data_IF_325778646274
#
_entry.id   IF_325778646274
#
_cell.length_a   1.000
_cell.length_b   1.000
_cell.length_c   1.000
_cell.angle_alpha   90.00
_cell.angle_beta   90.00
_cell.angle_gamma   90.00
#
_symmetry.space_group_name_H-M   'P 1'
#
loop_
_entity.id
_entity.type
_entity.pdbx_description
1 polymer ?
#
# COMPACT_ATOMS: atom_id res chain seq x y z
N UNK A 1 -29.38 32.77 -14.53
CA UNK A 1 -29.38 31.44 -13.44
C UNK A 1 -28.33 31.63 -12.62
N UNK A 2 -28.10 31.33 -10.69
CA UNK A 2 -27.32 31.46 -9.99
C UNK A 2 -26.67 30.29 -10.06
N UNK A 3 -25.80 29.69 -9.90
CA UNK A 3 -25.09 29.10 -9.64
C UNK A 3 -23.77 29.24 -8.30
N UNK A 4 -24.37 27.95 -7.49
CA UNK A 4 -23.34 28.10 -6.19
C UNK A 4 -22.50 26.66 -6.61
N UNK A 5 -21.09 26.83 -5.98
CA UNK A 5 -20.03 25.54 -6.43
C UNK A 5 -19.93 25.70 -4.48
N UNK A 6 -19.66 24.39 -4.34
CA UNK A 6 -18.91 23.90 -3.08
C UNK A 6 -18.08 23.22 -3.38
N UNK A 7 -17.14 22.96 -2.59
CA UNK A 7 -15.61 22.12 -2.49
C UNK A 7 -14.68 22.42 -0.67
N UNK A 8 -14.86 21.11 -0.61
CA UNK A 8 -14.26 20.96 1.06
C UNK A 8 -14.53 21.64 2.20
N UNK A 9 -16.27 21.71 2.16
CA UNK A 9 -17.02 21.67 2.78
C UNK A 9 -17.41 23.50 2.97
N UNK A 10 -16.79 24.15 2.06
CA UNK A 10 -16.78 25.41 1.98
C UNK A 10 -17.77 26.16 0.47
N UNK A 11 -18.67 26.82 0.47
CA UNK A 11 -19.37 27.27 -0.63
C UNK A 11 -19.46 28.92 -1.12
N UNK A 12 -18.88 28.71 -2.57
CA UNK A 12 -19.18 29.99 -3.38
C UNK A 12 -19.83 30.12 -4.24
N UNK A 13 -20.31 31.83 -4.72
CA UNK A 13 -21.13 32.17 -5.26
C UNK A 13 -22.05 32.92 -4.99
N UNK A 14 -23.10 33.56 -5.47
CA UNK A 14 -23.25 33.48 -6.83
C UNK A 14 -22.47 33.38 -7.61
N UNK A 15 -22.57 32.28 -9.23
CA UNK A 15 -21.77 32.61 -10.05
C UNK A 15 -22.73 32.89 -11.35
N UNK A 16 -22.69 33.02 -12.75
CA UNK A 16 -23.77 33.01 -13.71
C UNK A 16 -22.72 32.03 -15.11
N UNK A 17 -23.46 31.27 -15.52
CA UNK A 17 -23.36 30.28 -16.60
C UNK A 17 -22.23 30.43 -16.73
N UNK A 18 -21.96 31.85 -17.44
CA UNK A 18 -20.78 32.20 -18.31
C UNK A 18 -19.49 32.15 -17.49
N UNK A 19 -19.86 32.52 -16.13
CA UNK A 19 -18.30 32.78 -14.93
C UNK A 19 -18.31 31.36 -14.73
N UNK A 20 -19.39 30.28 -14.39
CA UNK A 20 -18.97 29.11 -14.59
C UNK A 20 -17.98 28.35 -15.65
N UNK A 21 -18.61 28.40 -16.89
CA UNK A 21 -17.69 27.90 -18.27
C UNK A 21 -16.50 28.65 -18.30
N UNK A 22 -16.17 30.24 -17.87
CA UNK A 22 -14.63 29.95 -17.69
C UNK A 22 -14.12 29.65 -16.74
N UNK A 23 -14.73 29.63 -15.25
CA UNK A 23 -13.55 28.86 -14.30
C UNK A 23 -13.47 27.15 -14.64
N UNK A 24 -14.48 26.50 -16.16
CA UNK A 24 -13.98 25.58 -16.19
C UNK A 24 -13.39 24.97 -17.31
N UNK A 25 -13.00 25.93 -17.98
CA UNK A 25 -12.17 26.26 -19.60
C UNK A 25 -10.63 26.55 -18.72
N UNK A 26 -10.68 27.86 -18.04
CA UNK A 26 -9.29 28.08 -16.62
C UNK A 26 -8.94 26.43 -16.08
N UNK A 27 -9.59 25.63 -15.63
CA UNK A 27 -9.91 24.43 -14.83
C UNK A 27 -9.21 24.84 -13.11
N UNK A 28 -9.79 26.18 -13.08
CA UNK A 28 -10.21 26.74 -11.89
C UNK A 28 -10.94 25.82 -10.78
N UNK A 29 -12.06 25.66 -11.57
CA UNK A 29 -13.46 24.67 -10.98
C UNK A 29 -12.91 22.96 -11.69
N UNK A 30 -13.61 22.16 -11.05
CA UNK A 30 -12.95 20.50 -11.34
C UNK A 30 -14.81 20.11 -11.59
N UNK A 31 -14.65 19.08 -12.22
CA UNK A 31 -15.96 18.32 -12.18
C UNK A 31 -16.25 17.51 -11.14
N UNK A 32 -15.34 16.99 -10.56
CA UNK A 32 -15.79 16.62 -9.13
C UNK A 32 -16.65 17.53 -8.06
N UNK A 33 -16.30 19.04 -8.42
CA UNK A 33 -17.08 19.69 -7.77
C UNK A 33 -18.46 19.95 -7.71
N UNK A 34 -19.32 20.07 -6.55
CA UNK A 34 -20.90 19.91 -6.12
C UNK A 34 -21.17 21.43 -6.87
N UNK A 35 -22.41 21.22 -7.29
CA UNK A 35 -22.90 22.58 -7.73
C UNK A 35 -24.12 22.43 -7.65
N UNK A 36 -24.86 23.94 -7.04
CA UNK A 36 -26.26 23.69 -6.92
C UNK A 36 -26.78 24.87 -7.44
N UNK A 37 -27.95 24.63 -8.18
CA UNK A 37 -29.09 25.97 -8.63
C UNK A 37 -30.20 25.47 -8.20
N UNK A 38 -30.63 26.91 -8.54
CA UNK A 38 -32.38 27.16 -8.40
C UNK A 38 -32.88 26.22 -9.48
N UNK A 39 -34.08 25.05 -8.56
CA UNK A 39 -34.14 24.34 -9.23
C UNK A 39 -33.45 22.38 -9.07
N UNK A 40 -32.54 22.57 -7.97
CA UNK A 40 -32.02 21.36 -7.65
C UNK A 40 -32.24 21.04 -6.61
N UNK A 41 -32.86 19.89 -6.11
CA UNK A 41 -33.31 19.83 -4.90
C UNK A 41 -32.05 18.99 -4.00
N UNK A 42 -31.35 18.46 -4.75
CA UNK A 42 -29.50 18.52 -3.98
C UNK A 42 -28.57 18.72 -4.33
N UNK A 43 -27.36 18.74 -3.95
CA UNK A 43 -26.23 19.20 -4.81
C UNK A 43 -25.81 18.41 -5.57
N UNK A 44 -24.98 18.25 -6.97
CA UNK A 44 -24.57 17.52 -7.68
C UNK A 44 -23.19 17.87 -8.10
N UNK A 45 -22.19 17.00 -8.63
CA UNK A 45 -20.65 16.94 -8.96
C UNK A 45 -21.10 17.77 -10.79
N UNK A 46 -20.10 18.41 -10.75
CA UNK A 46 -20.21 19.57 -12.34
C UNK A 46 -20.29 18.35 -13.42
N UNK A 47 -19.25 17.27 -13.34
CA UNK A 47 -19.52 16.14 -14.48
C UNK A 47 -20.70 15.46 -14.72
N UNK A 48 -21.23 15.57 -13.45
CA UNK A 48 -23.16 14.83 -13.52
C UNK A 48 -23.67 16.18 -14.47
N UNK A 49 -23.61 16.91 -14.49
CA UNK A 49 -24.27 18.24 -14.61
C UNK A 49 -23.72 18.81 -16.10
N UNK A 50 -22.39 18.80 -16.31
CA UNK A 50 -22.14 19.09 -17.81
C UNK A 50 -22.16 17.81 -18.73
N UNK A 51 -22.02 15.98 -18.26
CA UNK A 51 -21.87 15.07 -18.85
C UNK A 51 -20.70 15.11 -19.10
N UNK A 52 -19.79 15.24 -18.30
CA UNK A 52 -18.21 15.00 -18.37
C UNK A 52 -17.54 15.74 -19.27
N UNK A 53 -18.54 17.05 -19.66
CA UNK A 53 -17.71 18.20 -20.63
C UNK A 53 -17.05 19.39 -19.51
N UNK A 54 -16.36 20.24 -20.28
CA UNK A 54 -15.88 21.79 -19.43
C UNK A 54 -16.46 22.76 -19.64
N UNK A 55 -17.68 22.56 -20.04
CA UNK A 55 -19.14 23.29 -20.65
C UNK A 55 -20.10 23.06 -20.04
N UNK A 56 -21.34 23.56 -19.18
CA UNK A 56 -22.34 23.44 -18.76
C UNK A 56 -23.20 24.40 -19.79
N UNK A 57 -24.33 23.84 -19.95
CA UNK A 57 -25.72 24.13 -21.20
C UNK A 57 -26.52 23.83 -20.23
N UNK A 58 -27.38 24.33 -19.72
CA UNK A 58 -28.30 24.15 -19.07
C UNK A 58 -29.80 24.10 -19.91
N UNK A 59 -30.45 23.13 -19.88
CA UNK A 59 -31.78 22.49 -20.76
C UNK A 59 -32.67 23.91 -20.87
N UNK A 60 -32.85 24.55 -21.59
CA UNK A 60 -33.96 25.88 -21.75
C UNK A 60 -33.14 26.78 -21.18
N UNK A 61 -32.03 27.13 -21.08
CA UNK A 61 -31.24 28.62 -20.80
C UNK A 61 -30.93 29.22 -22.53
N UNK A 62 -31.88 30.47 -22.62
CA UNK A 62 -31.10 31.24 -23.80
C UNK A 62 -30.48 32.21 -23.28
N UNK A 63 -29.58 32.06 -23.69
CA UNK A 63 -28.18 33.57 -24.12
C UNK A 63 -28.35 34.34 -24.11
N UNK A 64 -29.05 35.67 -23.48
CA UNK A 64 -29.11 36.83 -23.75
C UNK A 64 -28.17 37.92 -24.63
N UNK A 65 -28.51 37.63 -25.63
CA UNK A 65 -27.43 38.46 -26.95
C UNK A 65 -26.86 39.95 -26.78
N UNK A 66 -26.71 40.22 -25.68
CA UNK A 66 -26.29 41.66 -25.44
C UNK A 66 -25.00 42.01 -24.02
N UNK A 67 -23.72 41.96 -24.48
CA UNK A 67 -22.89 42.02 -23.04
C UNK A 67 -23.22 43.60 -22.88
N UNK A 68 -23.54 44.39 -22.24
CA UNK A 68 -23.02 45.11 -21.78
C UNK A 68 -22.34 45.88 -20.65
N UNK A 69 -20.90 45.83 -20.52
CA UNK A 69 -20.43 45.75 -19.27
C UNK A 69 -20.08 46.31 -17.88
N UNK A 70 -21.31 46.22 -17.28
CA UNK A 70 -21.44 47.13 -16.21
C UNK A 70 -21.92 45.99 -14.81
N UNK A 71 -20.92 45.54 -14.64
CA UNK A 71 -20.21 44.71 -12.65
C UNK A 71 -18.73 44.85 -12.94
N UNK A 72 -18.63 45.50 -12.06
CA UNK A 72 -16.71 45.74 -11.25
C UNK A 72 -16.44 44.31 -11.14
N UNK A 73 -15.54 43.76 -11.51
CA UNK A 73 -14.90 42.56 -11.35
C UNK A 73 -14.32 42.76 -9.78
N UNK A 74 -15.12 42.48 -8.71
CA UNK A 74 -14.83 42.02 -7.45
C UNK A 74 -13.93 40.68 -7.39
N UNK A 75 -12.80 40.61 -8.03
CA UNK A 75 -11.53 40.11 -7.85
C UNK A 75 -11.51 39.34 -6.47
N UNK A 76 -12.17 38.35 -5.83
CA UNK A 76 -12.21 37.91 -4.83
C UNK A 76 -10.69 37.38 -4.47
N UNK A 77 -9.90 37.99 -3.42
CA UNK A 77 -8.34 37.90 -3.50
C UNK A 77 -8.07 36.75 -2.43
N UNK A 78 -9.36 35.81 -1.80
CA UNK A 78 -9.12 35.46 -1.18
C UNK A 78 -8.91 33.93 -1.74
N UNK A 79 -8.90 33.69 -2.77
CA UNK A 79 -8.73 32.60 -4.52
C UNK A 79 -7.23 33.10 -4.32
N UNK A 80 -6.43 33.71 -4.65
CA UNK A 80 -5.21 34.09 -5.32
C UNK A 80 -4.19 32.91 -4.20
N UNK A 81 -4.26 33.02 -2.88
CA UNK A 81 -3.52 32.12 -2.08
C UNK A 81 -3.81 30.48 -1.57
N UNK A 82 -5.19 30.11 -2.60
CA UNK A 82 -4.65 29.11 -2.65
C UNK A 82 -3.53 27.89 -3.26
N UNK A 83 -2.68 27.92 -2.42
CA UNK A 83 -1.61 27.10 -2.87
C UNK A 83 -2.17 25.74 -3.63
N UNK A 84 -2.72 25.43 -4.92
CA UNK A 84 -2.95 23.99 -5.36
C UNK A 84 -1.59 23.50 -4.86
N UNK A 85 -1.81 22.83 -4.13
CA UNK A 85 -0.98 21.44 -3.83
C UNK A 85 -1.71 20.47 -4.88
N UNK A 86 -1.08 20.85 -6.25
CA UNK A 86 -1.42 19.54 -7.03
C UNK A 86 -0.33 18.76 -6.01
N UNK A 87 -1.09 17.48 -5.65
CA UNK A 87 -0.68 16.64 -5.21
C UNK A 87 -0.14 15.62 -6.76
N UNK A 88 1.16 16.01 -6.69
CA UNK A 88 1.29 15.49 -7.98
C UNK A 88 1.93 14.19 -7.41
N UNK A 89 0.39 13.30 -8.09
CA UNK A 89 0.75 11.94 -7.97
C UNK A 89 1.76 11.54 -8.92
N UNK A 90 2.85 11.26 -8.29
CA UNK A 90 3.90 10.94 -8.59
C UNK A 90 3.43 9.58 -9.52
N UNK A 91 3.75 9.37 -10.66
CA UNK A 91 2.83 7.94 -11.11
C UNK A 91 3.80 7.00 -10.61
N UNK A 92 2.44 6.13 -9.63
CA UNK A 92 2.99 5.12 -8.45
C UNK A 92 3.30 4.14 -8.99
N UNK A 93 4.62 4.28 -9.84
CA UNK A 93 4.89 2.51 -10.67
C UNK A 93 5.52 1.33 -9.87
N UNK A 94 4.63 0.56 -10.23
CA UNK A 94 4.87 -1.02 -9.31
C UNK A 94 6.20 -1.52 -9.31
N UNK A 95 6.15 -1.78 -7.96
CA UNK A 95 8.05 -1.97 -7.83
C UNK A 95 8.45 -3.21 -8.86
N UNK A 96 9.72 -3.85 -9.25
CA UNK A 96 10.13 -4.59 -9.90
C UNK A 96 10.26 -5.45 -9.73
N UNK A 97 10.23 -7.08 -9.96
CA UNK A 97 9.69 -7.99 -9.10
C UNK A 97 11.23 -8.16 -8.63
N UNK A 98 12.22 -7.88 -9.08
CA UNK A 98 13.62 -8.21 -8.32
C UNK A 98 14.03 -7.37 -6.98
N UNK A 99 13.24 -6.15 -7.05
CA UNK A 99 13.69 -5.35 -5.18
C UNK A 99 12.73 -6.14 -4.53
N UNK A 100 11.61 -6.90 -4.68
CA UNK A 100 10.68 -7.06 -3.99
C UNK A 100 11.08 -8.22 -3.40
N UNK A 101 11.81 -9.17 -4.29
CA UNK A 101 12.75 -10.28 -3.96
C UNK A 101 13.40 -10.12 -2.79
N UNK A 102 14.38 -9.38 -3.14
CA UNK A 102 15.67 -9.14 -2.63
C UNK A 102 14.96 -8.77 -0.95
N UNK A 103 14.38 -7.95 -0.84
CA UNK A 103 13.51 -7.40 0.31
C UNK A 103 12.48 -8.60 1.03
N UNK A 104 12.37 -9.29 0.51
CA UNK A 104 11.85 -10.79 0.81
C UNK A 104 12.89 -11.63 2.05
N UNK A 105 14.03 -11.69 0.75
CA UNK A 105 15.74 -12.57 0.99
C UNK A 105 16.15 -11.46 2.82
N UNK A 106 16.00 -10.20 2.62
CA UNK A 106 16.39 -9.38 3.77
C UNK A 106 15.64 -9.77 4.76
N UNK A 107 14.47 -9.64 4.60
CA UNK A 107 13.54 -10.07 5.60
C UNK A 107 13.94 -11.35 6.46
N UNK A 108 14.03 -12.56 5.20
CA UNK A 108 14.38 -13.83 6.06
C UNK A 108 15.63 -13.88 6.75
N UNK A 109 16.61 -13.31 5.82
CA UNK A 109 17.54 -13.26 6.74
C UNK A 109 18.17 -12.83 7.91
N UNK A 110 17.50 -11.34 8.13
CA UNK A 110 17.17 -10.72 9.88
C UNK A 110 16.69 -11.69 10.93
N UNK A 111 15.57 -12.88 10.44
CA UNK A 111 15.11 -13.69 11.13
C UNK A 111 15.76 -15.08 10.92
N UNK A 112 16.53 -15.18 10.36
CA UNK A 112 16.96 -16.73 10.39
C UNK A 112 18.62 -16.81 10.94
N UNK A 113 19.36 -15.59 10.31
CA UNK A 113 20.81 -15.30 10.45
C UNK A 113 21.08 -15.75 11.95
N UNK A 114 20.48 -14.87 13.03
CA UNK A 114 20.89 -15.15 14.45
C UNK A 114 20.52 -16.54 14.37
N UNK A 115 19.39 -17.36 14.10
CA UNK A 115 19.14 -18.75 14.58
C UNK A 115 20.41 -19.78 13.80
N UNK A 116 20.67 -19.49 12.69
CA UNK A 116 21.86 -20.25 11.91
C UNK A 116 22.91 -20.05 12.62
N UNK A 117 23.40 -18.97 13.13
CA UNK A 117 24.47 -18.68 13.46
C UNK A 117 24.85 -19.48 15.06
N UNK A 118 23.90 -19.09 16.03
CA UNK A 118 23.25 -19.90 17.28
C UNK A 118 23.32 -21.93 17.13
N UNK A 119 22.95 -22.07 16.18
CA UNK A 119 22.77 -23.58 15.82
C UNK A 119 24.49 -24.07 15.77
N UNK A 120 25.20 -23.09 14.39
CA UNK A 120 26.56 -23.16 14.19
C UNK A 120 27.41 -22.99 15.61
N UNK A 121 27.51 -22.14 16.64
CA UNK A 121 27.77 -21.82 17.46
C UNK A 121 28.42 -23.28 18.35
N UNK A 122 26.79 -23.56 18.27
CA UNK A 122 26.85 -24.70 19.90
C UNK A 122 26.44 -25.85 18.94
N UNK A 123 26.98 -26.60 17.79
CA UNK A 123 27.20 -27.20 17.13
C UNK A 123 28.02 -28.39 17.27
N UNK A 124 27.95 -29.46 17.63
CA UNK A 124 29.12 -30.84 18.28
C UNK A 124 29.49 -31.12 16.93
N UNK A 125 30.45 -31.40 16.69
CA UNK A 125 31.43 -32.21 15.60
C UNK A 125 30.49 -33.62 15.19
N UNK A 126 29.65 -34.27 16.09
CA UNK A 126 29.41 -35.46 16.27
C UNK A 126 27.94 -35.57 15.40
N UNK A 127 27.48 -34.07 15.18
CA UNK A 127 26.01 -33.41 14.44
C UNK A 127 26.82 -33.26 13.14
N UNK A 128 28.16 -32.57 12.51
CA UNK A 128 28.34 -32.97 11.76
C UNK A 128 28.79 -34.11 11.06
N UNK A 129 29.39 -35.11 11.71
CA UNK A 129 29.90 -35.91 10.94
C UNK A 129 28.40 -36.73 10.73
N UNK A 130 27.59 -36.58 11.21
CA UNK A 130 26.06 -37.89 10.95
C UNK A 130 25.37 -36.77 9.95
N UNK A 131 25.44 -35.71 9.65
CA UNK A 131 25.04 -34.94 8.67
C UNK A 131 25.58 -34.74 7.11
N UNK A 132 27.06 -35.26 7.49
CA UNK A 132 27.54 -36.07 6.31
C UNK A 132 27.52 -37.18 5.74
N UNK A 133 27.08 -38.06 6.33
CA UNK A 133 26.77 -39.44 6.17
C UNK A 133 25.35 -39.55 5.74
N UNK A 134 24.65 -37.98 5.05
CA UNK A 134 23.24 -37.93 4.20
C UNK A 134 22.14 -37.28 5.19
N UNK A 135 20.99 -37.29 4.23
CA UNK A 135 19.74 -36.32 5.31
C UNK A 135 18.46 -37.76 4.91
N UNK A 136 19.11 -38.79 5.81
CA UNK A 136 17.73 -39.74 6.42
C UNK A 136 16.97 -39.15 7.04
N UNK A 137 15.65 -40.08 7.31
CA UNK A 137 14.83 -39.76 8.18
C UNK A 137 15.50 -39.94 10.05
N UNK A 138 16.57 -41.08 9.94
CA UNK A 138 16.87 -41.33 11.42
C UNK A 138 18.19 -40.34 11.56
N UNK A 139 19.00 -39.80 10.72
CA UNK A 139 19.84 -38.99 10.64
C UNK A 139 19.22 -37.50 11.26
N UNK A 140 18.23 -37.35 10.45
CA UNK A 140 17.40 -36.22 11.32
C UNK A 140 17.17 -36.13 12.51
N UNK A 141 17.07 -36.75 12.83
CA UNK A 141 16.23 -37.66 14.64
C UNK A 141 17.44 -37.14 15.53
N UNK A 142 18.41 -38.27 15.30
CA UNK A 142 19.81 -38.11 15.58
C UNK A 142 20.33 -36.50 15.73
N UNK A 143 20.44 -35.60 14.77
CA UNK A 143 20.84 -34.39 14.94
C UNK A 143 20.06 -33.57 15.64
N UNK A 144 18.45 -33.94 15.69
CA UNK A 144 18.09 -32.66 16.47
C UNK A 144 17.64 -33.17 17.53
N UNK A 145 17.76 -34.18 18.11
CA UNK A 145 18.82 -34.67 19.57
C UNK A 145 19.78 -34.04 20.16
N UNK A 146 20.80 -34.62 19.24
CA UNK A 146 22.03 -33.94 19.58
C UNK A 146 21.79 -32.69 19.76
N UNK A 147 21.47 -31.14 19.02
CA UNK A 147 21.48 -30.20 19.00
C UNK A 147 20.64 -29.73 20.34
N UNK A 148 19.20 -30.63 20.65
CA UNK A 148 18.50 -30.02 21.56
C UNK A 148 19.31 -30.15 22.98
N UNK A 149 20.05 -31.69 22.97
CA UNK A 149 20.78 -31.61 24.16
C UNK A 149 21.99 -30.80 24.29
N UNK A 150 22.43 -30.33 22.85
CA UNK A 150 24.09 -29.23 22.97
C UNK A 150 23.65 -28.09 23.40
N UNK A 151 22.51 -27.34 22.80
CA UNK A 151 22.40 -25.96 22.80
C UNK A 151 21.70 -25.96 24.29
N UNK A 152 22.45 -24.87 25.25
CA UNK A 152 21.62 -24.73 26.42
C UNK A 152 19.88 -24.01 26.13
N UNK A 153 19.55 -24.20 27.48
CA UNK A 153 18.03 -23.51 27.39
C UNK A 153 17.58 -21.69 27.06
N UNK A 154 18.62 -21.06 28.12
CA UNK A 154 18.82 -19.85 27.73
C UNK A 154 19.02 -19.27 26.50
N UNK A 155 20.04 -20.14 25.46
CA UNK A 155 19.85 -19.20 24.13
C UNK A 155 18.77 -20.10 23.24
N UNK A 156 18.00 -21.05 23.42
CA UNK A 156 16.72 -20.93 22.81
C UNK A 156 15.83 -19.96 23.31
N UNK A 157 15.48 -19.53 24.42
CA UNK A 157 14.95 -18.75 25.04
C UNK A 157 14.93 -17.09 24.65
N UNK A 158 16.23 -17.48 24.57
CA UNK A 158 16.70 -15.37 23.97
C UNK A 158 16.19 -15.30 22.75
N UNK A 159 16.25 -16.71 21.81
CA UNK A 159 16.10 -16.48 20.71
C UNK A 159 14.98 -16.28 20.18
N UNK A 160 14.25 -17.37 21.40
CA UNK A 160 12.60 -17.02 20.96
C UNK A 160 11.78 -15.56 21.34
N UNK A 161 12.80 -15.07 22.48
CA UNK A 161 12.48 -13.54 22.77
C UNK A 161 12.89 -12.58 21.38
N UNK A 162 13.91 -12.73 21.01
CA UNK A 162 14.19 -12.23 19.97
C UNK A 162 13.31 -11.68 18.51
N UNK A 163 13.22 -13.71 18.13
CA UNK A 163 12.14 -13.60 17.19
C UNK A 163 10.72 -12.72 17.10
N UNK A 164 10.05 -13.04 18.60
CA UNK A 164 8.89 -12.39 19.04
C UNK A 164 9.12 -10.90 19.15
N UNK A 165 10.16 -10.09 19.49
CA UNK A 165 10.51 -8.54 19.38
C UNK A 165 10.56 -8.11 18.03
N UNK A 166 11.25 -9.19 17.12
CA UNK A 166 11.73 -8.29 15.37
C UNK A 166 9.71 -8.84 14.91
N UNK A 167 9.46 -10.00 15.07
CA UNK A 167 7.64 -9.72 14.81
C UNK A 167 7.16 -8.62 15.09
N UNK A 168 6.98 -8.60 16.43
CA UNK A 168 6.32 -7.39 16.91
C UNK A 168 6.51 -5.89 16.00
N UNK A 169 8.37 -5.57 16.09
CA UNK A 169 8.96 -4.71 15.42
C UNK A 169 7.92 -4.34 13.91
N UNK A 170 8.43 -5.51 13.54
CA UNK A 170 8.40 -5.78 11.94
C UNK A 170 6.47 -5.64 11.55
N UNK A 171 5.37 -5.68 12.49
CA UNK A 171 4.02 -5.81 12.46
C UNK A 171 4.31 -4.33 12.42
N UNK A 172 4.96 -3.24 13.79
CA UNK A 172 4.72 -2.06 14.31
C UNK A 172 5.27 -1.53 12.66
N UNK A 173 6.05 -1.58 12.51
CA UNK A 173 6.94 -0.70 10.52
C UNK A 173 5.63 -1.08 9.71
N UNK A 174 5.22 -2.30 9.65
CA UNK A 174 4.05 -2.23 8.10
C UNK A 174 3.01 -2.05 8.41
N UNK A 175 2.25 -1.37 9.55
CA UNK A 175 1.09 -0.97 10.31
C UNK A 175 1.23 0.83 9.63
N UNK A 176 2.37 1.53 10.11
CA UNK A 176 2.79 2.54 10.34
C UNK A 176 3.19 3.22 9.21
N UNK A 177 4.24 2.41 8.12
CA UNK A 177 4.81 3.31 7.02
C UNK A 177 4.68 1.82 5.79
N UNK A 178 3.81 0.83 5.90
CA UNK A 178 3.92 -0.12 4.48
C UNK A 178 5.61 -0.77 4.62
N UNK A 179 6.07 -0.54 5.81
CA UNK A 179 7.48 -1.07 4.92
C UNK A 179 7.71 -2.23 6.36
N UNK A 180 8.34 -3.26 5.81
CA UNK A 180 9.21 -4.27 6.38
C UNK A 180 10.54 -3.70 6.38
N UNK A 181 11.74 -4.56 7.09
CA UNK A 181 13.16 -3.99 7.28
C UNK A 181 13.56 -4.21 6.00
N UNK A 182 13.72 -5.42 5.27
CA UNK A 182 14.01 -5.42 3.65
C UNK A 182 13.58 -4.36 3.22
N UNK A 183 11.89 -4.79 2.62
CA UNK A 183 11.16 -3.40 2.21
C UNK A 183 11.93 -1.95 2.06
N UNK A 184 12.32 -1.05 3.58
CA UNK A 184 12.55 -0.16 4.15
C UNK A 184 13.80 -0.14 3.12
N UNK A 185 14.94 -1.02 3.01
CA UNK A 185 16.19 -1.08 2.60
C UNK A 185 16.32 -0.79 1.13
N UNK A 186 15.38 -1.21 0.50
CA UNK A 186 14.97 -1.31 -0.85
C UNK A 186 14.00 -0.07 -1.29
N UNK A 187 13.80 0.87 -0.04
CA UNK A 187 12.33 1.81 -0.16
C UNK A 187 11.74 1.43 -0.97
N UNK A 188 10.65 0.21 -1.07
CA UNK A 188 9.75 -0.27 -1.31
C UNK A 188 8.59 -0.08 -0.27
N UNK A 189 7.71 0.12 -0.49
CA UNK A 189 6.28 0.15 0.27
C UNK A 189 4.62 -0.22 0.31
N UNK A 190 4.23 -0.55 1.02
CA UNK A 190 2.66 -1.14 0.74
C UNK A 190 2.18 -0.09 0.32
N UNK A 191 0.83 -0.20 -0.50
CA UNK A 191 -0.10 0.46 -0.15
C UNK A 191 -1.39 -0.49 -0.59
N UNK A 192 -2.76 0.57 -0.14
CA UNK A 192 -3.98 -0.18 -0.99
C UNK A 192 -3.97 0.10 -2.47
N UNK A 193 -4.58 -1.29 -3.34
CA UNK A 193 -4.73 -0.82 -4.55
C UNK A 193 -5.63 0.42 -5.58
N UNK A 194 -6.51 0.72 -4.32
CA UNK A 194 -7.57 1.82 -4.86
C UNK A 194 -7.58 3.07 -4.35
N UNK A 195 -6.83 3.03 -3.23
CA UNK A 195 -7.22 4.23 -2.53
C UNK A 195 -5.47 4.67 -2.64
N UNK A 196 -3.80 4.02 -2.44
CA UNK A 196 -2.78 4.77 -2.55
C UNK A 196 -2.03 5.00 -1.30
N UNK A 197 -2.90 4.67 -0.22
CA UNK A 197 -2.78 5.12 0.89
C UNK A 197 -2.21 3.81 1.83
N UNK A 198 -2.26 3.79 3.13
CA UNK A 198 -1.42 2.94 3.71
C UNK A 198 -2.64 2.04 4.09
N UNK A 199 -2.70 0.94 4.00
CA UNK A 199 -3.56 -0.12 4.45
C UNK A 199 -4.35 0.24 5.65
N UNK A 200 -4.76 0.78 6.58
CA UNK A 200 -5.52 1.10 7.54
C UNK A 200 -6.06 -0.10 7.83
N UNK A 201 -5.84 -1.13 7.58
CA UNK A 201 -7.34 -2.40 7.97
C UNK A 201 -6.31 -3.59 8.46
N UNK A 202 -6.09 -3.68 9.90
CA UNK A 202 -5.65 -4.94 10.61
C UNK A 202 -5.89 -6.14 9.87
N UNK A 203 -6.89 -6.45 9.31
CA UNK A 203 -7.91 -7.53 8.67
C UNK A 203 -6.27 -8.15 7.05
N UNK A 204 -6.36 -6.93 6.21
CA UNK A 204 -5.70 -7.05 5.51
C UNK A 204 -4.00 -7.92 5.86
N UNK A 205 -3.90 -7.16 6.81
CA UNK A 205 -2.01 -7.27 6.92
C UNK A 205 -1.96 -8.39 8.01
N UNK A 206 -2.92 -9.19 8.54
CA UNK A 206 -2.78 -9.87 9.52
C UNK A 206 -2.62 -11.07 8.49
N UNK A 207 -3.23 -11.51 7.74
CA UNK A 207 -3.61 -12.45 6.03
C UNK A 207 -1.99 -12.60 5.95
N UNK A 208 -1.85 -11.12 5.69
CA UNK A 208 -0.36 -10.82 4.30
C UNK A 208 0.86 -11.42 4.86
N UNK A 209 1.22 -10.63 6.03
CA UNK A 209 2.14 -11.02 6.78
C UNK A 209 2.69 -11.74 8.24
N UNK A 210 1.33 -11.60 8.76
CA UNK A 210 1.71 -12.64 10.36
C UNK A 210 1.16 -13.87 9.93
N UNK A 211 0.26 -14.51 9.57
CA UNK A 211 0.07 -15.70 8.89
C UNK A 211 1.17 -16.26 8.40
N UNK A 212 1.44 -15.87 7.40
CA UNK A 212 2.45 -16.53 6.29
C UNK A 212 3.97 -16.68 6.63
N UNK A 213 4.58 -15.47 7.90
CA UNK A 213 5.80 -15.87 8.54
C UNK A 213 5.65 -16.49 10.10
N UNK A 214 4.39 -16.69 10.43
CA UNK A 214 4.21 -17.48 11.64
C UNK A 214 4.13 -19.13 10.63
N UNK A 215 3.34 -19.37 9.28
CA UNK A 215 3.37 -20.66 8.89
C UNK A 215 4.68 -20.59 8.46
N UNK A 216 5.58 -19.95 8.02
CA UNK A 216 6.92 -20.29 7.81
C UNK A 216 7.78 -20.60 8.79
N UNK A 217 7.36 -20.51 9.95
CA UNK A 217 8.57 -20.45 11.40
C UNK A 217 8.04 -22.18 12.07
N UNK A 218 5.97 -22.46 11.31
CA UNK A 218 6.09 -23.75 12.06
C UNK A 218 6.55 -25.09 10.76
N UNK A 219 7.57 -25.14 11.37
CA UNK A 219 8.46 -26.47 10.96
C UNK A 219 7.63 -27.64 10.43
N UNK A 220 7.10 -27.89 11.34
CA UNK A 220 5.96 -29.42 11.53
C UNK A 220 4.92 -29.54 10.23
N UNK A 221 4.59 -28.48 9.60
CA UNK A 221 3.91 -28.22 8.32
C UNK A 221 4.90 -27.94 6.89
N UNK A 222 6.14 -28.27 7.10
CA UNK A 222 6.86 -27.85 5.34
C UNK A 222 6.47 -28.39 4.63
N UNK A 223 5.64 -29.68 4.25
CA UNK A 223 4.97 -29.91 2.86
C UNK A 223 4.07 -28.87 2.28
N UNK A 224 3.08 -28.40 3.34
CA UNK A 224 2.14 -27.49 2.96
C UNK A 224 2.67 -26.11 3.02
N UNK A 225 3.55 -25.51 3.73
CA UNK A 225 3.87 -24.39 3.63
C UNK A 225 4.66 -24.12 2.06
N UNK A 226 5.30 -25.29 1.93
CA UNK A 226 6.37 -24.95 0.82
C UNK A 226 5.54 -25.24 -0.46
N UNK A 227 4.15 -25.55 -0.75
CA UNK A 227 2.89 -25.48 -1.96
C UNK A 227 2.71 -24.35 -1.77
N UNK A 228 2.75 -23.73 -0.17
CA UNK A 228 1.79 -22.48 -0.71
C UNK A 228 3.08 -21.16 -1.05
N UNK A 229 3.83 -21.31 -0.59
CA UNK A 229 5.18 -20.79 -1.38
C UNK A 229 5.39 -20.94 -2.41
N UNK A 230 5.43 -21.88 -2.89
CA UNK A 230 5.43 -22.17 -4.75
C UNK A 230 4.57 -21.45 -5.68
N UNK A 231 3.19 -21.75 -4.93
CA UNK A 231 2.36 -20.80 -5.94
C UNK A 231 2.42 -19.37 -5.35
N UNK A 232 2.96 -19.15 -4.55
CA UNK A 232 2.83 -17.34 -4.28
C UNK A 232 4.37 -16.88 -5.52
N UNK A 233 5.41 -17.95 -5.70
CA UNK A 233 6.52 -17.84 -6.53
C UNK A 233 5.91 -17.52 -7.79
N UNK A 234 5.03 -18.55 -8.06
CA UNK A 234 4.73 -18.61 -9.44
C UNK A 234 3.27 -17.65 -10.14
N UNK A 235 2.65 -17.46 -9.14
CA UNK A 235 1.53 -15.80 -8.80
C UNK A 235 2.44 -14.86 -9.66
N UNK A 236 3.61 -14.51 -8.84
CA UNK A 236 4.66 -13.42 -8.71
C UNK A 236 5.10 -13.12 -10.15
N UNK A 237 5.47 -14.23 -10.79
CA UNK A 237 5.77 -14.47 -12.28
C UNK A 237 4.40 -13.83 -13.24
N UNK A 238 3.53 -13.88 -12.67
CA UNK A 238 2.38 -13.58 -13.64
C UNK A 238 2.43 -12.15 -14.39
N UNK A 239 2.09 -12.26 -15.17
CA UNK A 239 1.42 -10.57 -16.17
C UNK A 239 1.50 -10.01 -15.52
N UNK A 240 0.30 -9.75 -14.08
CA UNK A 240 0.26 -8.27 -13.25
C UNK A 240 1.36 -8.37 -12.32
N UNK A 241 2.02 -9.14 -11.87
CA UNK A 241 3.59 -9.22 -10.85
C UNK A 241 2.55 -8.77 -9.62
N UNK A 242 1.85 -9.14 -9.30
CA UNK A 242 0.79 -9.30 -7.89
C UNK A 242 1.17 -10.77 -7.66
N UNK A 243 1.34 -10.82 -5.83
CA UNK A 243 1.77 -12.26 -5.02
C UNK A 243 0.41 -12.90 -4.80
N UNK A 244 0.00 -13.84 -4.47
CA UNK A 244 -0.70 -14.58 -3.83
C UNK A 244 -1.69 -13.58 -3.02
N UNK A 245 -0.80 -13.61 -1.97
CA UNK A 245 -1.12 -12.92 -0.33
C UNK A 245 -1.40 -10.87 -0.44
N UNK A 246 -0.97 -10.83 -1.78
CA UNK A 246 -0.92 -9.31 -2.48
C UNK A 246 -2.77 -9.31 -2.92
N UNK A 247 -3.01 -10.21 -3.25
CA UNK A 247 -4.54 -10.25 -4.84
C UNK A 247 -5.00 -10.47 -3.47
N UNK A 248 -5.07 -11.42 -2.16
CA UNK A 248 -5.64 -11.62 -1.00
C UNK A 248 -6.00 -10.50 -0.05
N UNK A 249 -4.92 -9.76 -0.27
CA UNK A 249 -5.01 -8.63 0.87
C UNK A 249 -5.38 -7.02 -0.20
N UNK A 250 -5.58 -7.11 -1.34
CA UNK A 250 -6.27 -6.18 -2.46
C UNK A 250 -4.87 -4.89 -2.05
N UNK A 251 -3.79 -5.50 -2.48
CA UNK A 251 -2.65 -4.28 -1.66
C UNK A 251 -1.46 -4.64 -2.77
N UNK A 252 -1.07 -3.53 -3.39
CA UNK A 252 0.27 -3.40 -4.07
C UNK A 252 1.89 -3.16 -3.04
N UNK A 253 2.93 -3.33 -4.13
CA UNK A 253 4.05 -2.62 -3.51
C UNK A 253 4.36 -1.91 -4.73
N UNK A 254 5.21 -0.68 -4.06
CA UNK A 254 5.16 0.43 -4.90
C UNK A 254 6.68 0.58 -4.49
N UNK A 255 7.26 1.34 -5.59
CA UNK A 255 8.98 2.03 -5.14
C UNK A 255 9.16 3.35 -4.90
N UNK A 256 9.38 3.70 -3.82
CA UNK A 256 9.56 5.07 -3.53
C UNK A 256 10.88 5.89 -4.08
N UNK A 257 11.73 4.95 -4.89
CA UNK A 257 13.09 5.69 -5.04
C UNK A 257 13.06 6.31 -6.77
N UNK A 258 11.90 6.10 -7.23
CA UNK A 258 11.30 6.74 -8.46
C UNK A 258 10.52 7.04 -8.62
#
# INVERSE_FOLDING_TARGET
MQIYLARNNQQAGPYSIEQLNQMLASQQVLLTDLAWHQGMTEWKALGELTQGKLVYEPVGYITPTTFTPEHPTQQNQAITNIKVERSTKKAIKAAPVGKRISAKLVDFAVLFLPQILAIAYFMPESAVNIAEGGFSRESQMQIAEIISKSIPNYVNIGLMVFVLAILIIQCFMITKSGQSIGKKIFKLQIVDVNTNQLPGSFRGFFVRSFLFLILSQLMSIVPLIAIVFIVDLFMFFSKNNYALHDRLAKTKVIDLAE
#
